data_IF_690461978520
#
_entry.id   IF_690461978520
#
_cell.length_a   1.000
_cell.length_b   1.000
_cell.length_c   1.000
_cell.angle_alpha   90.00
_cell.angle_beta   90.00
_cell.angle_gamma   90.00
#
_symmetry.space_group_name_H-M   'P 1'
#
loop_
_entity.id
_entity.type
_entity.pdbx_description
1 polymer ?
#
# COMPACT_ATOMS: atom_id res chain seq x y z
N UNK A 1 -39.14 -11.65 24.90
CA UNK A 1 -38.55 -10.46 24.53
C UNK A 1 -37.68 -10.50 25.81
N UNK A 2 -35.98 -10.17 26.04
CA UNK A 2 -34.96 -10.11 27.01
C UNK A 2 -34.94 -8.73 27.33
N UNK A 3 -35.56 -8.28 27.95
CA UNK A 3 -35.46 -7.00 28.65
C UNK A 3 -34.14 -7.09 29.14
N UNK A 4 -33.58 -5.40 29.45
CA UNK A 4 -32.51 -5.53 30.35
C UNK A 4 -33.02 -5.82 32.16
N UNK A 5 -31.84 -6.43 32.59
CA UNK A 5 -32.42 -6.36 33.96
C UNK A 5 -32.93 -5.33 35.05
N UNK A 6 -33.03 -4.02 34.82
CA UNK A 6 -34.15 -2.61 35.41
C UNK A 6 -35.30 -3.55 34.67
N UNK A 7 -35.59 -4.10 33.12
CA UNK A 7 -36.96 -4.29 33.03
C UNK A 7 -37.55 -4.95 33.56
N UNK A 8 -36.90 -6.16 33.92
CA UNK A 8 -37.44 -7.54 34.56
C UNK A 8 -37.65 -7.33 35.30
N UNK A 9 -36.68 -6.93 36.49
CA UNK A 9 -37.37 -5.83 37.74
C UNK A 9 -38.27 -4.86 37.83
N UNK A 10 -38.87 -4.37 36.99
CA UNK A 10 -39.74 -3.08 36.37
C UNK A 10 -39.55 -1.98 37.23
N UNK A 11 -38.21 -1.44 37.29
CA UNK A 11 -37.47 -0.74 38.55
C UNK A 11 -36.44 0.19 37.36
N UNK A 12 -35.95 1.93 37.59
CA UNK A 12 -35.53 2.58 36.89
C UNK A 12 -33.71 1.93 37.10
N UNK A 13 -33.41 2.62 36.12
CA UNK A 13 -31.75 2.14 35.95
C UNK A 13 -30.80 3.22 37.49
N UNK A 14 -32.39 4.50 37.85
CA UNK A 14 -31.92 5.59 39.13
C UNK A 14 -32.25 4.43 40.57
N UNK A 15 -33.03 3.48 40.18
CA UNK A 15 -32.77 2.37 41.83
C UNK A 15 -32.42 2.22 42.77
N UNK A 16 -32.59 2.71 43.71
CA UNK A 16 -31.65 2.58 44.93
C UNK A 16 -31.63 0.98 45.38
N UNK A 17 -30.51 0.71 46.13
CA UNK A 17 -30.36 -0.52 46.74
C UNK A 17 -31.48 -1.53 47.40
N UNK A 18 -32.21 -0.72 48.07
CA UNK A 18 -33.56 -0.84 48.82
C UNK A 18 -34.79 -0.42 47.98
N UNK A 19 -34.56 -0.07 46.92
CA UNK A 19 -35.83 -0.22 45.46
C UNK A 19 -36.09 -1.71 45.12
N UNK A 20 -34.61 -2.01 44.62
CA UNK A 20 -33.98 -3.42 44.21
C UNK A 20 -34.37 -4.29 45.23
N UNK A 21 -34.26 -4.82 46.29
CA UNK A 21 -34.51 -5.29 47.17
C UNK A 21 -36.17 -5.45 47.04
N UNK A 22 -37.01 -4.16 47.13
CA UNK A 22 -38.36 -4.43 47.13
C UNK A 22 -38.93 -4.61 45.98
N UNK A 23 -38.60 -4.31 44.70
CA UNK A 23 -39.05 -4.77 43.76
C UNK A 23 -38.90 -6.25 43.83
N UNK A 24 -37.58 -6.99 43.44
CA UNK A 24 -37.61 -8.79 43.55
C UNK A 24 -38.46 -9.08 44.70
N UNK A 25 -38.50 -8.61 45.94
CA UNK A 25 -39.33 -9.20 46.99
C UNK A 25 -40.91 -9.14 46.15
N UNK A 26 -41.51 -8.37 46.11
CA UNK A 26 -42.87 -8.00 45.16
C UNK A 26 -42.89 -9.10 44.21
N UNK A 27 -41.92 -9.24 42.99
CA UNK A 27 -41.80 -10.17 41.36
C UNK A 27 -41.96 -11.14 42.05
N UNK A 28 -40.93 -12.01 43.44
CA UNK A 28 -40.51 -13.31 43.83
C UNK A 28 -42.31 -13.62 43.73
N UNK A 29 -42.41 -13.21 45.18
CA UNK A 29 -43.74 -13.68 45.44
C UNK A 29 -45.08 -13.90 44.66
N UNK A 30 -45.08 -12.40 43.47
CA UNK A 30 -45.95 -13.14 42.52
C UNK A 30 -46.03 -13.91 41.37
N UNK A 31 -44.58 -14.43 41.21
CA UNK A 31 -44.32 -15.69 40.33
C UNK A 31 -44.13 -16.71 40.84
N UNK A 32 -44.08 -16.92 41.90
CA UNK A 32 -43.21 -18.11 43.15
C UNK A 32 -44.65 -19.33 42.49
N UNK A 33 -43.88 -20.41 42.43
CA UNK A 33 -44.82 -21.65 41.91
C UNK A 33 -45.83 -22.06 42.56
N UNK A 34 -45.54 -21.50 43.69
CA UNK A 34 -46.53 -22.05 45.08
C UNK A 34 -47.86 -20.87 45.01
N UNK A 35 -47.47 -19.86 44.62
CA UNK A 35 -48.50 -18.75 44.84
C UNK A 35 -49.68 -19.13 43.69
N UNK A 36 -51.22 -18.99 44.41
CA UNK A 36 -52.19 -19.20 44.11
C UNK A 36 -52.86 -18.06 42.76
N UNK A 37 -51.76 -17.28 42.36
CA UNK A 37 -52.33 -16.76 41.39
C UNK A 37 -51.93 -17.34 40.15
N UNK A 38 -52.71 -16.51 39.00
CA UNK A 38 -52.94 -16.36 37.44
C UNK A 38 -51.52 -16.80 36.76
N UNK A 39 -50.91 -15.15 37.75
CA UNK A 39 -49.49 -15.07 37.16
C UNK A 39 -48.25 -15.85 37.20
N UNK A 40 -48.19 -17.26 38.37
CA UNK A 40 -46.90 -18.05 38.25
C UNK A 40 -46.09 -19.00 36.87
N UNK A 41 -44.95 -18.75 36.88
CA UNK A 41 -44.25 -18.61 35.68
C UNK A 41 -42.52 -18.96 35.85
N UNK A 42 -42.58 -20.55 35.74
CA UNK A 42 -40.88 -20.42 36.09
C UNK A 42 -39.79 -19.64 35.08
N UNK A 43 -40.09 -19.24 34.07
CA UNK A 43 -39.28 -18.57 33.17
C UNK A 43 -39.32 -17.19 33.81
N UNK A 44 -40.40 -16.66 34.14
CA UNK A 44 -40.18 -15.15 34.50
C UNK A 44 -39.39 -15.28 35.88
N UNK A 45 -39.34 -16.13 37.16
CA UNK A 45 -39.01 -16.10 38.56
C UNK A 45 -37.30 -16.22 38.24
N UNK A 46 -37.31 -17.13 37.11
CA UNK A 46 -35.28 -17.35 36.77
C UNK A 46 -34.91 -16.28 36.41
N UNK A 47 -35.66 -15.41 35.40
CA UNK A 47 -35.28 -14.18 34.92
C UNK A 47 -34.85 -12.96 36.08
N UNK A 48 -35.87 -12.70 36.90
CA UNK A 48 -36.12 -11.87 38.23
C UNK A 48 -34.97 -12.67 38.98
N UNK A 49 -34.75 -13.68 39.27
CA UNK A 49 -33.49 -14.18 40.01
C UNK A 49 -32.24 -14.16 39.70
N UNK A 50 -32.25 -13.64 38.13
CA UNK A 50 -30.74 -13.82 37.00
C UNK A 50 -30.31 -11.94 37.66
N UNK A 51 -31.62 -11.53 37.10
CA UNK A 51 -31.56 -9.53 37.16
C UNK A 51 -31.05 -9.31 38.65
N UNK A 52 -31.72 -9.47 39.71
CA UNK A 52 -31.72 -9.27 41.08
C UNK A 52 -29.98 -9.58 41.64
N UNK A 53 -29.30 -11.13 41.23
CA UNK A 53 -27.94 -11.19 41.45
C UNK A 53 -27.08 -10.15 40.99
N UNK A 54 -27.16 -10.14 39.29
CA UNK A 54 -26.31 -8.79 39.06
C UNK A 54 -26.88 -7.55 39.84
N UNK A 55 -28.14 -7.28 39.36
CA UNK A 55 -28.42 -5.66 39.65
C UNK A 55 -28.16 -5.35 41.63
N UNK A 56 -27.61 -6.65 42.65
CA UNK A 56 -27.57 -6.43 43.90
C UNK A 56 -26.01 -6.18 44.36
N UNK A 57 -25.49 -6.79 43.62
CA UNK A 57 -24.27 -6.25 43.96
C UNK A 57 -23.63 -5.10 43.11
N UNK A 58 -23.20 -4.22 44.10
CA UNK A 58 -22.53 -2.41 43.46
C UNK A 58 -21.57 -2.81 42.20
N UNK A 59 -20.85 -4.24 42.83
CA UNK A 59 -19.84 -4.64 41.29
C UNK A 59 -20.28 -5.05 40.04
N UNK A 60 -21.56 -5.54 40.11
CA UNK A 60 -21.60 -6.50 38.87
C UNK A 60 -22.49 -5.10 38.53
N UNK A 61 -23.43 -4.27 38.97
CA UNK A 61 -24.19 -3.39 38.60
C UNK A 61 -23.87 -2.54 38.03
N UNK A 62 -22.40 -2.16 38.29
CA UNK A 62 -21.26 -1.01 37.50
C UNK A 62 -20.81 -1.85 36.40
N UNK A 63 -20.77 -2.99 36.20
CA UNK A 63 -19.86 -3.85 35.35
C UNK A 63 -21.19 -4.07 34.67
N UNK A 64 -22.95 -3.99 34.47
CA UNK A 64 -23.51 -4.15 33.79
C UNK A 64 -23.93 -2.91 33.19
N UNK A 65 -23.83 -1.76 33.80
CA UNK A 65 -24.19 -0.33 33.47
C UNK A 65 -23.00 -0.05 32.52
N UNK A 66 -22.29 -0.32 32.43
CA UNK A 66 -20.63 -0.13 31.44
C UNK A 66 -21.12 -0.22 30.25
N UNK A 67 -21.32 -2.36 30.43
CA UNK A 67 -21.86 -2.71 29.24
C UNK A 67 -23.06 -2.44 28.53
N UNK A 68 -23.98 -1.82 29.29
CA UNK A 68 -24.89 -1.39 28.17
C UNK A 68 -24.98 0.11 27.86
N UNK A 69 -24.24 0.90 28.43
CA UNK A 69 -23.11 2.15 27.72
C UNK A 69 -22.38 1.78 26.17
N UNK A 70 -21.24 1.25 26.60
CA UNK A 70 -20.91 -0.27 25.69
C UNK A 70 -22.17 -0.21 24.47
N UNK A 71 -23.05 -1.03 24.68
CA UNK A 71 -23.69 -1.24 23.78
C UNK A 71 -24.82 -0.98 23.28
N UNK A 72 -24.95 0.83 23.44
CA UNK A 72 -25.88 1.28 23.41
C UNK A 72 -25.66 1.90 22.03
N UNK A 73 -26.70 1.75 21.25
CA UNK A 73 -27.06 2.49 20.02
C UNK A 73 -26.09 3.43 19.15
N UNK A 74 -25.91 4.63 20.08
CA UNK A 74 -25.46 5.52 19.94
C UNK A 74 -23.64 5.15 20.01
N UNK A 75 -22.94 4.28 20.66
CA UNK A 75 -21.78 4.08 20.86
C UNK A 75 -21.70 2.97 20.07
N UNK A 76 -22.28 2.17 19.40
CA UNK A 76 -22.10 1.13 18.34
C UNK A 76 -22.70 1.83 16.94
N UNK A 77 -22.84 2.90 16.63
CA UNK A 77 -22.99 3.70 15.85
C UNK A 77 -21.92 4.82 15.63
N UNK A 78 -21.31 5.05 16.63
CA UNK A 78 -20.24 5.75 16.23
C UNK A 78 -19.20 5.07 16.21
N UNK A 79 -19.00 4.01 16.49
CA UNK A 79 -17.96 2.74 16.07
C UNK A 79 -18.08 2.15 14.66
N UNK A 80 -19.50 2.49 14.13
CA UNK A 80 -19.23 1.96 13.20
C UNK A 80 -18.77 2.99 11.88
N UNK A 81 -19.71 3.93 12.34
CA UNK A 81 -19.22 5.37 11.34
C UNK A 81 -17.52 5.85 11.43
N UNK A 82 -16.80 5.49 13.10
CA UNK A 82 -15.25 5.36 12.85
C UNK A 82 -14.33 4.66 11.97
N UNK A 83 -14.98 3.15 11.80
CA UNK A 83 -14.40 1.99 11.05
C UNK A 83 -14.58 2.51 9.76
N UNK A 84 -16.22 2.83 9.18
CA UNK A 84 -16.52 2.81 8.04
C UNK A 84 -15.47 4.37 7.29
N UNK A 85 -14.98 5.37 8.15
CA UNK A 85 -14.69 6.49 8.07
C UNK A 85 -13.01 5.95 7.82
N UNK A 86 -12.61 4.99 8.45
CA UNK A 86 -11.46 4.36 8.72
C UNK A 86 -11.52 3.52 6.84
N UNK A 87 -11.93 3.10 6.79
CA UNK A 87 -12.09 1.88 5.47
C UNK A 87 -12.15 2.98 4.09
N UNK A 88 -12.71 3.98 4.69
CA UNK A 88 -12.71 5.36 2.95
C UNK A 88 -11.63 5.89 2.98
N UNK A 89 -11.01 6.58 3.99
CA UNK A 89 -9.43 6.83 4.16
C UNK A 89 -8.35 5.63 3.80
N UNK A 90 -8.67 4.56 4.24
CA UNK A 90 -7.63 3.94 3.73
C UNK A 90 -7.67 3.16 2.31
N UNK A 91 -8.75 2.84 1.62
CA UNK A 91 -9.37 2.87 0.36
C UNK A 91 -8.77 4.18 -0.53
N UNK A 92 -8.83 5.76 -0.37
CA UNK A 92 -9.03 6.96 -0.81
C UNK A 92 -7.02 6.72 -0.92
N UNK A 93 -6.61 6.63 0.09
CA UNK A 93 -4.94 6.65 0.15
C UNK A 93 -4.49 5.46 -0.76
N UNK A 94 -4.88 4.45 -0.61
CA UNK A 94 -4.33 2.98 -1.67
C UNK A 94 -4.61 3.59 -3.38
N UNK A 95 -5.68 4.38 -3.64
CA UNK A 95 -6.11 5.06 -4.91
C UNK A 95 -5.06 5.95 -5.14
N UNK A 96 -4.67 6.91 -4.39
CA UNK A 96 -3.56 7.98 -4.55
C UNK A 96 -2.10 7.25 -4.89
N UNK A 97 -1.90 6.27 -3.67
CA UNK A 97 -0.53 5.63 -4.06
C UNK A 97 -0.53 5.15 -5.23
N UNK A 98 -1.46 4.24 -5.61
CA UNK A 98 -1.73 3.67 -7.49
C UNK A 98 -1.61 4.60 -8.11
N UNK A 99 -2.16 5.80 -8.36
CA UNK A 99 -2.61 7.19 -9.08
C UNK A 99 -0.93 7.70 -8.99
N UNK A 100 -0.25 7.45 -8.16
CA UNK A 100 1.59 8.40 -7.94
C UNK A 100 2.19 7.24 -9.04
N UNK A 101 1.86 5.86 -8.64
CA UNK A 101 2.89 4.88 -9.12
C UNK A 101 2.32 4.98 -10.47
N UNK A 102 0.92 4.97 -11.38
CA UNK A 102 0.89 4.81 -12.57
C UNK A 102 1.10 6.65 -13.46
N UNK A 103 1.48 7.17 -12.50
CA UNK A 103 1.89 8.33 -12.92
C UNK A 103 3.47 8.62 -13.43
N UNK A 104 4.26 8.23 -12.48
CA UNK A 104 5.53 8.29 -12.04
C UNK A 104 6.27 7.24 -13.19
N UNK A 105 5.04 6.25 -13.40
CA UNK A 105 5.45 5.20 -14.73
C UNK A 105 5.61 5.79 -16.01
N UNK A 106 4.15 6.10 -16.55
CA UNK A 106 3.74 7.04 -17.71
C UNK A 106 5.37 8.13 -18.15
N UNK A 107 5.22 8.45 -16.57
CA UNK A 107 5.97 10.33 -17.15
C UNK A 107 7.33 10.05 -16.61
N UNK A 108 8.16 9.48 -16.01
CA UNK A 108 9.69 8.88 -15.37
C UNK A 108 9.64 8.03 -16.11
N UNK A 109 9.53 6.62 -15.89
CA UNK A 109 9.96 5.30 -16.50
C UNK A 109 9.77 4.74 -18.30
N UNK A 110 8.71 5.62 -18.96
CA UNK A 110 8.43 4.80 -20.07
C UNK A 110 9.02 5.75 -20.67
N UNK A 111 9.14 6.93 -20.25
CA UNK A 111 10.25 8.19 -21.39
C UNK A 111 11.84 7.10 -21.25
N UNK A 112 12.29 7.34 -20.30
CA UNK A 112 13.47 6.88 -20.23
C UNK A 112 13.76 5.55 -20.41
N UNK A 113 13.12 4.67 -20.72
CA UNK A 113 13.23 3.56 -20.79
C UNK A 113 13.16 3.38 -22.50
N UNK A 114 12.03 4.09 -23.27
CA UNK A 114 12.96 4.56 -24.46
C UNK A 114 13.82 5.28 -24.89
N UNK A 115 14.65 6.51 -24.16
CA UNK A 115 15.64 6.79 -24.74
C UNK A 115 16.41 5.61 -24.36
N UNK A 116 16.77 4.86 -23.46
CA UNK A 116 17.72 3.96 -23.37
C UNK A 116 17.51 2.83 -24.35
N UNK A 117 16.50 2.46 -24.69
CA UNK A 117 16.51 1.72 -25.69
C UNK A 117 16.72 2.49 -27.57
N UNK A 118 17.02 3.95 -27.33
CA UNK A 118 17.11 4.24 -28.45
C UNK A 118 19.25 4.03 -28.25
N UNK A 119 19.42 4.39 -27.20
CA UNK A 119 20.84 4.44 -26.92
C UNK A 119 21.74 2.60 -27.57
N UNK A 120 20.78 1.56 -26.93
CA UNK A 120 21.38 0.31 -26.71
C UNK A 120 21.38 -0.14 -28.16
N UNK A 121 20.58 -0.69 -28.86
CA UNK A 121 19.69 -0.91 -30.00
C UNK A 121 20.42 -0.54 -31.29
N UNK A 122 20.86 0.67 -31.93
CA UNK A 122 21.25 0.80 -32.70
C UNK A 122 23.30 -0.03 -32.49
N UNK A 123 23.69 -0.09 -31.45
CA UNK A 123 25.31 -0.04 -31.32
C UNK A 123 26.02 -1.29 -32.28
N UNK A 124 25.35 -2.63 -32.03
CA UNK A 124 25.05 -3.37 -32.87
C UNK A 124 25.49 -3.12 -34.45
N UNK A 125 24.95 -2.58 -35.03
CA UNK A 125 24.87 -2.21 -36.74
C UNK A 125 25.62 -1.10 -36.03
N UNK A 126 25.92 0.08 -35.90
CA UNK A 126 26.83 0.79 -35.63
C UNK A 126 28.56 0.53 -35.96
N UNK A 127 28.52 -0.58 -35.01
CA UNK A 127 30.11 -1.16 -34.74
C UNK A 127 30.04 -2.21 -35.97
N UNK A 128 29.08 -2.98 -36.43
CA UNK A 128 29.20 -4.11 -37.70
C UNK A 128 29.23 -3.19 -38.84
N UNK A 129 29.05 -1.79 -39.27
CA UNK A 129 29.08 -0.88 -39.80
C UNK A 129 30.31 -0.30 -40.19
N UNK A 130 31.42 0.20 -38.67
CA UNK A 130 32.48 0.96 -38.74
C UNK A 130 33.79 -0.02 -38.85
N UNK A 131 33.24 -1.27 -38.77
CA UNK A 131 34.27 -2.89 -38.93
C UNK A 131 34.70 -3.10 -40.08
N UNK A 132 33.93 -2.58 -41.34
CA UNK A 132 34.43 -2.86 -42.59
C UNK A 132 35.60 -2.21 -43.43
N UNK A 133 35.54 -0.60 -42.27
CA UNK A 133 37.44 0.08 -42.49
C UNK A 133 37.34 0.92 -41.04
N UNK A 134 37.79 0.24 -40.32
CA UNK A 134 37.37 1.47 -38.76
C UNK A 134 38.38 2.65 -39.34
N UNK A 135 39.42 3.23 -39.99
CA UNK A 135 40.16 4.13 -40.27
C UNK A 135 39.49 5.02 -41.34
N UNK A 136 38.33 4.83 -42.01
CA UNK A 136 37.91 5.46 -42.86
C UNK A 136 37.02 6.93 -42.18
N UNK A 137 37.53 7.79 -42.65
CA UNK A 137 36.94 8.96 -41.79
C UNK A 137 35.27 9.49 -42.11
N UNK A 138 34.30 8.30 -43.33
CA UNK A 138 33.43 8.69 -43.19
C UNK A 138 32.29 8.03 -42.78
N UNK A 139 33.00 6.70 -42.09
CA UNK A 139 32.41 5.91 -41.44
C UNK A 139 32.95 6.14 -39.92
N UNK A 140 33.81 6.67 -39.43
CA UNK A 140 34.00 7.00 -38.39
C UNK A 140 33.10 8.34 -38.10
N UNK A 141 32.80 9.17 -38.66
CA UNK A 141 32.05 10.46 -38.67
C UNK A 141 30.06 10.12 -38.43
N UNK A 142 30.07 8.67 -39.17
CA UNK A 142 29.04 8.47 -38.64
C UNK A 142 28.53 7.73 -37.55
N UNK A 143 30.15 7.14 -37.07
CA UNK A 143 29.82 6.59 -35.42
C UNK A 143 29.71 7.77 -34.56
N UNK A 144 30.32 8.65 -34.65
CA UNK A 144 30.78 9.77 -33.29
C UNK A 144 29.32 10.54 -33.69
N UNK A 145 28.51 10.84 -34.21
CA UNK A 145 26.86 11.41 -34.54
C UNK A 145 26.08 10.33 -33.62
N UNK A 146 26.45 9.10 -33.93
CA UNK A 146 25.75 8.14 -33.13
C UNK A 146 26.05 8.55 -31.38
N UNK A 147 27.39 8.32 -31.25
CA UNK A 147 27.97 8.66 -30.26
C UNK A 147 27.40 10.12 -29.26
N UNK A 148 27.72 10.88 -30.68
CA UNK A 148 26.68 12.71 -29.66
C UNK A 148 25.22 12.42 -29.68
N UNK A 149 24.18 11.83 -30.60
CA UNK A 149 23.39 11.66 -30.75
C UNK A 149 22.83 10.40 -29.28
N UNK A 150 23.58 9.47 -28.72
CA UNK A 150 23.44 9.01 -27.35
C UNK A 150 23.64 9.18 -25.81
N UNK A 151 24.91 10.71 -26.20
CA UNK A 151 25.13 11.80 -25.07
C UNK A 151 23.61 12.77 -24.63
N UNK A 152 22.84 12.88 -25.93
CA UNK A 152 22.05 13.59 -25.43
C UNK A 152 20.72 13.66 -25.30
N UNK A 153 20.48 11.68 -25.66
CA UNK A 153 19.70 10.49 -25.05
C UNK A 153 20.10 10.47 -23.51
N UNK A 154 20.58 10.36 -23.19
CA UNK A 154 21.34 10.15 -22.02
C UNK A 154 21.19 10.97 -20.68
N UNK A 155 21.59 12.28 -20.88
CA UNK A 155 21.17 13.08 -20.30
C UNK A 155 19.66 13.84 -20.22
N UNK A 156 19.22 13.76 -21.45
CA UNK A 156 18.09 13.85 -21.38
C UNK A 156 17.05 12.65 -19.91
N UNK A 157 17.56 11.47 -20.64
CA UNK A 157 17.00 10.57 -19.07
C UNK A 157 17.09 10.68 -17.64
N UNK A 158 19.02 11.01 -17.63
CA UNK A 158 19.40 11.44 -16.68
C UNK A 158 18.36 12.69 -15.70
N UNK A 159 17.89 13.77 -16.65
CA UNK A 159 17.41 14.70 -16.67
C UNK A 159 16.20 14.36 -16.10
N UNK A 160 15.35 13.87 -16.36
CA UNK A 160 13.86 13.11 -16.50
C UNK A 160 13.72 12.14 -14.64
N UNK A 161 15.25 11.41 -14.83
CA UNK A 161 15.22 10.74 -13.81
C UNK A 161 15.25 11.21 -12.07
N UNK A 162 16.01 12.42 -12.71
CA UNK A 162 16.39 13.18 -11.33
C UNK A 162 15.43 14.63 -10.91
N UNK A 163 14.14 14.65 -12.23
CA UNK A 163 13.49 15.64 -11.83
C UNK A 163 11.56 15.28 -10.41
N UNK A 164 11.87 13.85 -10.52
CA UNK A 164 10.65 13.24 -9.35
C UNK A 164 11.20 12.28 -8.65
N UNK A 165 10.55 12.82 -7.27
CA UNK A 165 10.92 11.19 -6.55
C UNK A 165 10.56 9.98 -6.80
N UNK A 166 11.49 9.19 -6.35
CA UNK A 166 10.82 7.65 -6.54
C UNK A 166 10.07 7.17 -5.58
N UNK A 167 9.04 6.39 -6.66
CA UNK A 167 7.94 6.21 -5.18
C UNK A 167 8.10 4.28 -4.30
N UNK A 168 7.67 4.27 -3.57
CA UNK A 168 8.30 3.32 -2.32
C UNK A 168 8.25 1.97 -3.31
N UNK A 169 6.76 1.45 -4.13
CA UNK A 169 6.59 0.63 -4.80
C UNK A 169 7.36 0.71 -5.77
N UNK A 170 8.18 1.58 -6.39
CA UNK A 170 9.12 1.38 -7.67
C UNK A 170 10.56 1.33 -7.34
N UNK A 171 11.08 1.65 -6.42
CA UNK A 171 12.02 1.31 -5.79
C UNK A 171 13.36 1.03 -6.57
N UNK A 172 12.94 -0.36 -6.89
CA UNK A 172 13.75 -1.64 -7.25
C UNK A 172 13.56 -1.01 -8.43
N UNK A 173 12.53 -0.75 -9.49
CA UNK A 173 12.81 -0.62 -11.12
C UNK A 173 13.92 1.00 -11.17
N UNK A 174 13.31 2.09 -10.23
CA UNK A 174 14.60 2.91 -10.17
C UNK A 174 15.77 2.75 -10.13
N UNK A 175 16.43 2.03 -9.10
CA UNK A 175 17.35 1.78 -8.91
C UNK A 175 18.30 0.66 -10.38
N UNK A 176 17.57 -0.20 -10.96
CA UNK A 176 18.37 -1.09 -12.24
C UNK A 176 18.01 0.42 -13.24
N UNK A 177 17.02 1.30 -13.21
CA UNK A 177 17.59 2.44 -14.24
C UNK A 177 18.46 3.41 -13.93
N UNK A 178 19.00 3.41 -12.54
CA UNK A 178 20.37 4.44 -11.90
C UNK A 178 21.19 3.49 -12.85
N UNK A 179 21.57 2.35 -11.89
CA UNK A 179 22.47 1.61 -12.69
C UNK A 179 22.86 1.71 -14.25
N UNK A 180 21.80 1.10 -15.17
CA UNK A 180 21.69 1.56 -16.62
C UNK A 180 22.20 2.76 -16.35
N UNK A 181 21.39 3.39 -16.57
CA UNK A 181 22.48 5.04 -16.92
C UNK A 181 23.53 5.07 -16.52
N UNK A 182 24.23 4.63 -15.38
CA UNK A 182 25.17 4.75 -15.28
C UNK A 182 26.51 3.78 -16.07
N UNK A 183 26.24 2.51 -16.05
CA UNK A 183 26.68 1.74 -17.01
C UNK A 183 26.99 2.69 -18.72
N UNK A 184 25.52 2.94 -18.96
CA UNK A 184 25.84 3.71 -20.51
C UNK A 184 26.55 5.11 -20.31
N UNK A 185 26.56 5.65 -19.29
CA UNK A 185 27.73 6.74 -19.47
C UNK A 185 29.15 5.89 -19.25
N UNK A 186 29.31 5.28 -18.71
CA UNK A 186 30.70 4.88 -18.83
C UNK A 186 31.26 3.89 -20.23
N UNK A 187 30.18 3.34 -20.66
CA UNK A 187 30.24 2.63 -21.88
C UNK A 187 30.62 3.90 -22.22
N UNK A 188 30.09 4.53 -22.85
CA UNK A 188 29.97 6.49 -24.17
C UNK A 188 31.14 6.41 -23.50
N UNK A 189 32.33 6.77 -22.32
CA UNK A 189 33.11 7.08 -22.71
C UNK A 189 34.10 6.35 -22.75
N UNK A 190 34.35 5.30 -22.85
CA UNK A 190 34.76 4.04 -23.48
C UNK A 190 34.68 4.34 -24.94
N UNK A 191 33.64 4.12 -25.60
CA UNK A 191 33.55 4.38 -27.16
C UNK A 191 34.16 5.27 -27.23
N UNK A 192 33.62 6.93 -27.24
CA UNK A 192 34.54 8.01 -27.28
C UNK A 192 35.83 7.88 -27.08
N UNK A 193 36.28 7.47 -26.64
CA UNK A 193 37.99 7.10 -26.36
C UNK A 193 38.10 6.32 -27.36
N UNK A 194 37.62 5.22 -27.94
CA UNK A 194 37.50 4.22 -28.95
C UNK A 194 37.94 5.33 -30.30
N UNK A 195 36.99 6.23 -30.42
CA UNK A 195 36.85 7.18 -31.56
C UNK A 195 37.86 8.38 -31.57
N UNK A 196 38.69 8.41 -30.64
CA UNK A 196 39.65 9.00 -30.72
C UNK A 196 41.44 8.42 -30.91
N UNK A 197 41.13 7.01 -30.38
CA UNK A 197 42.82 6.54 -30.49
C UNK A 197 42.66 5.47 -31.12
N UNK A 198 41.43 4.70 -31.40
CA UNK A 198 41.58 3.34 -31.80
C UNK A 198 41.80 2.22 -31.18
N UNK A 199 41.53 2.41 -29.85
CA UNK A 199 42.22 1.24 -29.15
C UNK A 199 41.00 0.21 -28.65
N UNK A 200 41.50 -1.10 -28.77
CA UNK A 200 40.08 -2.24 -29.23
C UNK A 200 39.83 -2.32 -27.55
N UNK A 201 40.64 -2.17 -26.87
CA UNK A 201 40.49 -2.65 -24.86
C UNK A 201 38.99 -1.12 -24.37
N UNK A 202 39.27 -0.20 -25.21
CA UNK A 202 38.36 0.61 -24.93
C UNK A 202 36.60 0.25 -25.70
N UNK A 203 36.91 0.18 -27.07
CA UNK A 203 35.73 -0.72 -27.74
C UNK A 203 34.99 -1.35 -26.73
N UNK A 204 36.03 -2.94 -26.76
CA UNK A 204 35.54 -4.01 -25.96
C UNK A 204 35.15 -3.66 -24.91
N UNK A 205 35.46 -2.82 -23.56
CA UNK A 205 34.66 -1.94 -22.61
C UNK A 205 33.48 -1.73 -22.42
N UNK A 206 33.36 -0.30 -23.47
CA UNK A 206 32.29 0.12 -24.18
C UNK A 206 30.76 -1.22 -24.17
N UNK A 207 31.36 -1.84 -25.21
CA UNK A 207 30.55 -2.94 -25.38
C UNK A 207 29.84 -3.51 -24.49
N UNK A 208 30.91 -4.11 -23.29
CA UNK A 208 30.68 -4.50 -22.32
C UNK A 208 29.33 -4.18 -21.24
N UNK A 209 29.87 -2.87 -21.02
CA UNK A 209 28.69 -1.90 -20.45
C UNK A 209 27.76 -1.82 -21.11
N UNK A 210 27.59 -1.37 -22.40
CA UNK A 210 26.49 -1.86 -23.28
C UNK A 210 25.57 -2.92 -22.99
N UNK A 211 26.19 -3.96 -23.07
CA UNK A 211 25.60 -4.84 -22.49
C UNK A 211 25.09 -5.07 -21.59
N UNK A 212 25.75 -4.45 -19.92
CA UNK A 212 25.23 -4.71 -18.68
C UNK A 212 24.43 -3.60 -18.84
N UNK A 213 24.03 -3.05 -19.26
CA UNK A 213 22.98 -1.62 -19.56
C UNK A 213 22.14 -2.30 -19.78
N UNK A 214 22.19 -3.21 -21.19
CA UNK A 214 21.07 -3.89 -21.60
C UNK A 214 20.13 -4.93 -20.48
N UNK A 215 21.13 -5.63 -19.75
CA UNK A 215 20.41 -6.85 -18.71
C UNK A 215 19.22 -6.21 -17.70
N UNK A 216 20.29 -5.03 -17.55
CA UNK A 216 19.26 -3.67 -16.36
C UNK A 216 18.22 -3.25 -17.00
N UNK A 217 18.23 -2.94 -17.73
CA UNK A 217 17.23 -2.33 -18.86
C UNK A 217 15.66 -3.42 -19.08
N UNK A 218 16.24 -4.81 -19.25
CA UNK A 218 15.23 -6.04 -19.40
C UNK A 218 14.50 -6.34 -17.74
N UNK A 219 15.61 -6.12 -16.92
CA UNK A 219 15.16 -6.73 -15.68
C UNK A 219 14.20 -5.43 -14.92
N UNK A 220 14.80 -4.05 -15.53
CA UNK A 220 13.65 -2.58 -15.12
C UNK A 220 12.22 -3.08 -15.61
N UNK A 221 12.09 -3.52 -16.86
CA UNK A 221 10.80 -3.91 -17.49
C UNK A 221 9.99 -4.75 -17.13
N UNK A 222 10.93 -6.17 -16.75
CA UNK A 222 10.03 -6.77 -16.04
C UNK A 222 9.58 -6.47 -14.83
N UNK A 223 9.83 -5.76 -13.96
CA UNK A 223 9.92 -5.82 -12.38
C UNK A 223 8.50 -4.66 -12.79
N UNK A 224 8.77 -3.55 -13.55
CA UNK A 224 7.92 -2.73 -13.70
C UNK A 224 6.05 -3.25 -14.59
N UNK A 225 6.46 -4.11 -15.31
CA UNK A 225 5.27 -4.59 -15.34
C UNK A 225 4.81 -5.57 -14.41
N UNK A 226 5.54 -6.27 -13.30
CA UNK A 226 4.98 -7.04 -12.26
C UNK A 226 4.36 -5.82 -11.27
N UNK A 227 4.37 -4.59 -11.04
CA UNK A 227 4.54 -3.47 -10.53
C UNK A 227 3.20 -3.00 -10.43
N UNK A 228 2.62 -2.97 -12.08
CA UNK A 228 1.38 -2.45 -12.76
C UNK A 228 0.27 -3.55 -12.53
N UNK A 229 0.11 -4.95 -12.27
CA UNK A 229 -0.25 -5.61 -12.12
C UNK A 229 -1.07 -5.99 -10.28
#
# INVERSE_FOLDING_TARGET
>A
MTGNHYQTLEISHKSTPDEIKRAYRRLARQFHPDSQNDSASHDKIVAINAAYEILSDPRLRKDYDNQLIANSPEKRAQRTATAQANYHRYKEAVQEDEALVKQWYNQTYSPINRLIGQIIRPLKGQIDHLSADPFDDQLMAVFQDYLETCRQNLDRAKTLFSQRPNPAKMAKVAASVYYCLNHLTDGLEELETFALNYDDHSLHTGQEMFRMAQRLQVEAKQIASQCQN
#
